data_IF_332998032786
#
_entry.id   IF_332998032786
#
_cell.length_a   1.000
_cell.length_b   1.000
_cell.length_c   1.000
_cell.angle_alpha   90.00
_cell.angle_beta   90.00
_cell.angle_gamma   90.00
#
_symmetry.space_group_name_H-M   'P 1'
#
loop_
_entity.id
_entity.type
_entity.pdbx_description
1 polymer ?
#
# COMPACT_ATOMS: atom_id res chain seq x y z
N UNK A 1 44.43 8.38 -20.32
CA UNK A 1 44.08 9.27 -21.13
C UNK A 1 42.56 9.53 -21.28
N UNK A 2 41.32 9.70 -20.43
CA UNK A 2 40.25 9.51 -21.01
C UNK A 2 39.54 10.48 -21.72
N UNK A 3 39.13 10.45 -22.68
CA UNK A 3 38.29 10.93 -23.87
C UNK A 3 37.62 11.94 -23.03
N UNK A 4 37.45 13.71 -22.91
CA UNK A 4 36.78 14.31 -23.03
C UNK A 4 34.75 14.08 -22.99
N UNK A 5 34.60 13.57 -23.95
CA UNK A 5 33.37 13.63 -24.97
C UNK A 5 32.84 12.35 -23.61
N UNK A 6 33.75 11.17 -23.29
CA UNK A 6 32.90 10.45 -23.05
C UNK A 6 32.58 10.51 -21.17
N UNK A 7 33.42 10.94 -20.52
CA UNK A 7 32.87 11.84 -19.31
C UNK A 7 31.54 12.65 -19.76
N UNK A 8 31.66 12.94 -20.34
CA UNK A 8 30.36 13.92 -21.02
C UNK A 8 29.18 13.36 -21.04
N UNK A 9 29.65 11.81 -22.11
CA UNK A 9 28.41 11.14 -22.05
C UNK A 9 27.56 10.41 -20.49
N UNK A 10 28.53 9.63 -19.83
CA UNK A 10 28.92 9.24 -18.62
C UNK A 10 27.88 10.16 -17.50
N UNK A 11 28.00 11.52 -17.93
CA UNK A 11 27.65 12.61 -16.79
C UNK A 11 25.65 13.00 -16.99
N UNK A 12 25.62 13.20 -18.68
CA UNK A 12 24.39 12.88 -19.39
C UNK A 12 23.75 11.64 -19.04
N UNK A 13 24.59 10.12 -19.11
CA UNK A 13 23.40 9.52 -19.05
C UNK A 13 22.97 8.97 -17.85
N UNK A 14 24.07 9.20 -16.58
CA UNK A 14 23.70 9.57 -15.08
C UNK A 14 22.81 10.66 -14.65
N UNK A 15 22.75 11.68 -15.20
CA UNK A 15 21.85 12.65 -14.81
C UNK A 15 20.27 12.06 -15.57
N UNK A 16 20.28 11.27 -16.82
CA UNK A 16 18.96 11.14 -17.61
C UNK A 16 18.49 9.59 -17.03
N UNK A 17 19.52 8.89 -16.26
CA UNK A 17 18.84 7.69 -15.69
C UNK A 17 18.79 7.78 -14.32
N UNK A 18 19.58 8.79 -13.38
CA UNK A 18 18.93 9.33 -11.58
C UNK A 18 17.98 9.92 -12.04
N UNK A 19 16.80 10.64 -13.47
CA UNK A 19 16.01 11.11 -12.88
C UNK A 19 14.55 9.86 -13.02
N UNK A 20 14.54 8.54 -13.39
CA UNK A 20 13.86 7.48 -14.12
C UNK A 20 13.48 6.75 -12.80
N UNK A 21 13.37 6.80 -11.75
CA UNK A 21 13.68 6.27 -10.73
C UNK A 21 12.70 6.41 -9.52
N UNK A 22 11.59 7.22 -9.11
CA UNK A 22 11.43 7.71 -7.91
C UNK A 22 11.49 6.92 -6.50
N UNK A 23 11.89 5.95 -6.53
CA UNK A 23 12.05 4.89 -5.47
C UNK A 23 13.75 5.32 -5.18
N UNK A 24 14.44 5.30 -5.58
CA UNK A 24 15.83 5.04 -5.12
C UNK A 24 16.68 6.34 -4.43
N UNK A 25 15.39 7.59 -4.28
CA UNK A 25 15.93 8.84 -3.69
C UNK A 25 15.25 9.15 -2.02
N UNK A 26 14.33 8.22 -1.43
CA UNK A 26 13.42 8.63 -0.62
C UNK A 26 14.08 8.58 0.49
N UNK A 27 14.44 9.87 1.30
CA UNK A 27 14.35 10.32 2.48
C UNK A 27 13.49 10.27 3.42
N UNK A 28 14.20 9.91 4.78
CA UNK A 28 12.72 10.03 6.00
C UNK A 28 12.10 11.16 5.78
N UNK A 29 12.13 12.51 5.84
CA UNK A 29 11.49 13.18 5.77
C UNK A 29 10.54 13.67 4.98
N UNK A 30 10.50 12.94 3.62
CA UNK A 30 9.65 12.89 2.37
C UNK A 30 8.34 11.92 2.84
N UNK A 31 8.74 10.34 3.52
CA UNK A 31 7.72 10.16 3.95
C UNK A 31 7.08 10.56 5.04
N UNK A 32 7.89 11.22 6.14
CA UNK A 32 6.98 11.86 6.97
C UNK A 32 5.83 13.16 6.23
N UNK A 33 6.48 14.04 5.54
CA UNK A 33 5.87 14.87 4.69
C UNK A 33 4.74 14.22 3.54
N UNK A 34 5.02 12.89 3.20
CA UNK A 34 3.62 11.99 2.50
C UNK A 34 2.51 11.75 3.86
N UNK A 35 3.53 11.59 4.20
CA UNK A 35 1.97 10.61 5.92
C UNK A 35 1.55 12.38 5.89
N UNK A 36 1.79 13.26 6.36
CA UNK A 36 0.89 14.55 7.22
C UNK A 36 0.11 15.03 5.55
N UNK A 37 0.83 14.84 4.22
CA UNK A 37 -0.46 15.20 2.87
C UNK A 37 -1.17 14.05 3.31
N UNK A 38 -1.47 12.70 3.58
CA UNK A 38 -2.29 11.87 3.82
C UNK A 38 -3.40 12.03 4.38
N UNK A 39 -2.66 12.60 5.85
CA UNK A 39 -3.56 13.04 7.09
C UNK A 39 -4.43 14.32 6.76
N UNK A 40 -3.53 15.30 6.29
CA UNK A 40 -4.71 16.71 6.01
C UNK A 40 -5.46 16.22 5.19
N UNK A 41 -4.97 14.96 3.65
CA UNK A 41 -6.29 15.02 2.80
C UNK A 41 -7.45 14.11 3.28
N UNK A 42 -7.58 13.47 4.59
CA UNK A 42 -8.69 12.93 5.10
C UNK A 42 -9.42 14.05 6.02
N UNK A 43 -8.51 15.17 6.44
CA UNK A 43 -9.74 16.06 6.73
C UNK A 43 -10.28 17.27 5.92
N UNK A 44 -9.50 17.15 4.70
CA UNK A 44 -9.89 18.29 3.98
C UNK A 44 -11.21 17.75 2.59
N UNK A 45 -11.28 16.09 2.88
CA UNK A 45 -12.08 15.61 1.70
C UNK A 45 -13.34 14.92 2.43
N UNK A 46 -14.09 15.65 3.28
CA UNK A 46 -14.88 14.58 4.21
C UNK A 46 -15.58 13.66 3.90
N UNK A 47 -16.65 14.34 2.42
CA UNK A 47 -17.75 13.51 1.71
C UNK A 47 -16.98 12.30 0.85
N UNK A 48 -15.83 12.51 0.61
CA UNK A 48 -14.65 11.34 0.31
C UNK A 48 -14.33 10.74 0.78
N UNK A 49 -14.15 10.74 2.03
CA UNK A 49 -13.61 9.82 3.21
C UNK A 49 -15.14 9.31 3.52
N UNK A 50 -16.18 10.03 3.83
CA UNK A 50 -16.99 9.27 4.17
C UNK A 50 -17.41 7.97 3.15
N UNK A 51 -17.73 8.43 1.89
CA UNK A 51 -17.53 7.29 1.05
C UNK A 51 -16.94 5.84 0.91
N UNK A 52 -15.70 6.27 1.26
CA UNK A 52 -14.40 4.61 1.42
C UNK A 52 -15.05 4.42 2.98
N UNK A 53 -15.21 4.70 3.95
CA UNK A 53 -15.77 4.55 4.79
C UNK A 53 -17.49 3.65 5.41
N UNK A 54 -18.15 4.42 4.40
CA UNK A 54 -18.93 3.23 4.10
C UNK A 54 -18.74 2.37 2.98
N UNK A 55 -18.24 2.41 2.00
CA UNK A 55 -18.00 1.34 1.34
C UNK A 55 -16.96 0.23 2.20
N UNK A 56 -15.99 0.31 3.02
CA UNK A 56 -15.17 -0.45 4.05
C UNK A 56 -16.42 -1.11 5.19
N UNK A 57 -17.57 -0.31 5.52
CA UNK A 57 -18.12 -1.12 6.18
C UNK A 57 -19.10 -1.76 5.83
N UNK A 58 -19.41 -2.05 4.51
CA UNK A 58 -20.34 -3.00 3.74
C UNK A 58 -19.02 -4.09 3.29
N UNK A 59 -18.23 -3.56 3.12
CA UNK A 59 -17.01 -5.33 2.96
C UNK A 59 -17.16 -5.62 4.54
N UNK A 60 -16.39 -4.83 5.38
CA UNK A 60 -16.41 -5.56 6.76
C UNK A 60 -17.50 -6.15 7.04
N UNK A 61 -18.79 -6.11 7.37
CA UNK A 61 -19.79 -6.86 7.04
C UNK A 61 -20.20 -8.16 6.32
N UNK A 62 -20.04 -7.69 5.00
CA UNK A 62 -19.68 -8.97 4.29
C UNK A 62 -18.63 -10.39 4.94
N UNK A 63 -17.75 -9.74 4.90
CA UNK A 63 -16.27 -10.82 5.84
C UNK A 63 -17.19 -11.03 6.98
N UNK A 64 -17.45 -10.18 7.86
CA UNK A 64 -18.26 -10.75 9.27
C UNK A 64 -19.02 -11.76 9.05
N UNK A 65 -20.53 -11.59 7.98
CA UNK A 65 -21.39 -12.72 7.56
C UNK A 65 -20.82 -13.70 6.39
N UNK A 66 -19.15 -13.83 6.29
CA UNK A 66 -19.02 -14.94 5.55
C UNK A 66 -19.25 -14.44 4.30
N UNK A 67 -19.46 -13.88 3.59
CA UNK A 67 -20.04 -13.60 2.13
C UNK A 67 -19.16 -12.64 1.34
N UNK A 68 -17.92 -12.29 2.03
CA UNK A 68 -17.09 -11.53 1.13
C UNK A 68 -16.39 -12.58 0.26
N UNK A 69 -15.95 -12.25 -1.03
CA UNK A 69 -15.26 -13.44 -1.77
C UNK A 69 -13.66 -12.45 -2.35
N UNK A 70 -12.93 -11.55 -1.47
CA UNK A 70 -11.99 -11.08 -1.05
C UNK A 70 -10.85 -12.25 -0.70
N UNK A 71 -9.99 -12.49 -2.08
CA UNK A 71 -8.59 -13.55 -1.38
C UNK A 71 -7.19 -12.73 -1.63
N UNK A 72 -6.27 -12.91 -1.03
CA UNK A 72 -4.84 -12.36 -1.60
C UNK A 72 -4.34 -12.79 -2.61
N UNK A 73 -3.04 -12.43 -3.11
CA UNK A 73 -2.79 -12.31 -4.86
C UNK A 73 -2.68 -13.79 -5.29
N UNK A 74 -2.73 -14.68 -5.60
CA UNK A 74 -2.36 -15.78 -5.86
C UNK A 74 -0.89 -16.57 -5.69
N UNK A 75 0.03 -15.30 -5.80
CA UNK A 75 1.07 -14.80 -5.82
C UNK A 75 1.99 -14.71 -4.69
N UNK A 76 1.04 -14.64 -3.62
CA UNK A 76 1.33 -13.74 -1.96
C UNK A 76 1.81 -15.09 -1.17
N UNK A 77 2.99 -15.55 -0.94
CA UNK A 77 3.51 -16.66 -0.68
C UNK A 77 3.17 -16.49 1.64
N UNK A 78 2.55 -15.30 1.79
CA UNK A 78 2.03 -14.98 3.12
C UNK A 78 1.08 -15.61 3.69
N UNK A 79 0.22 -15.85 2.50
CA UNK A 79 -0.34 -16.75 2.98
C UNK A 79 -1.60 -17.81 2.43
N UNK A 80 0.24 -18.46 2.33
CA UNK A 80 -0.09 -20.02 1.76
C UNK A 80 -0.39 -20.61 2.57
N UNK A 81 -0.28 -20.85 4.04
CA UNK A 81 -0.95 -21.80 5.07
C UNK A 81 -2.25 -22.21 4.77
N UNK A 82 -2.90 -23.58 4.80
CA UNK A 82 -4.21 -23.57 4.59
C UNK A 82 -5.23 -23.06 5.70
N UNK A 83 -5.12 -22.72 7.17
CA UNK A 83 -5.24 -22.22 8.13
C UNK A 83 -6.02 -20.77 7.32
N UNK A 84 -5.63 -20.22 6.41
CA UNK A 84 -6.07 -18.67 6.03
C UNK A 84 -7.08 -18.92 5.19
N UNK A 85 -7.26 -20.07 4.59
CA UNK A 85 -8.26 -20.63 3.08
C UNK A 85 -9.51 -21.27 4.37
N UNK A 86 -8.65 -22.56 5.12
CA UNK A 86 -9.72 -23.57 5.46
C UNK A 86 -10.35 -22.96 7.16
N UNK A 87 -9.56 -22.27 8.03
CA UNK A 87 -10.44 -21.76 9.07
C UNK A 87 -11.42 -20.50 8.94
N UNK A 88 -12.29 -20.51 9.04
CA UNK A 88 -13.68 -19.26 9.53
C UNK A 88 -12.37 -18.04 9.33
N UNK A 89 -12.29 -18.20 11.25
CA UNK A 89 -11.50 -16.87 11.95
C UNK A 89 -10.39 -16.29 10.94
N UNK A 90 -9.46 -17.37 10.93
CA UNK A 90 -8.50 -16.91 9.77
C UNK A 90 -8.81 -16.15 8.59
N UNK A 91 -9.58 -16.54 8.02
CA UNK A 91 -10.44 -15.85 6.51
C UNK A 91 -10.95 -14.98 7.02
N UNK A 92 -11.75 -14.51 8.58
CA UNK A 92 -12.43 -13.39 7.96
C UNK A 92 -10.96 -12.31 8.79
N UNK A 93 -10.15 -12.91 9.59
CA UNK A 93 -9.18 -11.87 9.72
C UNK A 93 -8.10 -11.76 8.71
N UNK A 94 -8.22 -12.49 7.23
CA UNK A 94 -7.34 -11.84 5.76
C UNK A 94 -8.29 -11.16 5.42
N UNK A 95 -9.40 -11.42 5.30
CA UNK A 95 -10.47 -10.82 4.58
C UNK A 95 -10.74 -9.07 5.65
N UNK A 96 -10.42 -8.61 6.62
CA UNK A 96 -10.51 -7.79 6.97
C UNK A 96 -9.13 -7.19 6.80
N UNK A 97 -8.07 -7.45 6.61
CA UNK A 97 -6.89 -6.99 6.17
C UNK A 97 -7.00 -6.71 4.62
N UNK A 98 -7.53 -7.83 3.90
CA UNK A 98 -7.61 -7.07 2.46
C UNK A 98 -8.70 -5.89 2.09
N UNK A 99 -10.18 -6.41 2.81
CA UNK A 99 -10.54 -5.23 2.79
C UNK A 99 -10.18 -3.56 3.28
N UNK A 100 -9.47 -3.58 4.28
CA UNK A 100 -9.12 -2.19 4.45
C UNK A 100 -7.78 -1.72 3.53
N UNK A 101 -6.50 -2.77 3.26
CA UNK A 101 -5.56 -2.42 2.19
C UNK A 101 -6.39 -2.08 1.13
N UNK A 102 -7.13 -2.68 0.64
CA UNK A 102 -7.96 -2.44 -0.97
C UNK A 102 -8.56 -0.81 -0.81
N UNK A 103 -9.08 -0.72 0.04
CA UNK A 103 -10.03 0.91 0.72
C UNK A 103 -9.23 1.77 0.86
N UNK A 104 -7.90 1.57 1.01
CA UNK A 104 -6.94 2.80 1.45
C UNK A 104 -6.14 3.13 0.33
N UNK A 105 -6.09 2.06 -0.30
CA UNK A 105 -5.64 2.27 -1.87
C UNK A 105 -6.61 2.96 -2.46
N UNK A 106 -7.61 2.32 -2.56
CA UNK A 106 -8.75 3.21 -3.81
C UNK A 106 -9.29 4.90 -3.01
N UNK A 107 -9.22 5.06 -2.15
CA UNK A 107 -9.45 6.14 -0.98
C UNK A 107 -8.30 7.02 -1.32
N UNK A 108 -6.95 7.11 -1.94
CA UNK A 108 -6.01 7.45 -2.22
C UNK A 108 -6.14 7.98 -3.40
N UNK A 109 -6.28 6.86 -4.59
CA UNK A 109 -6.40 6.97 -5.77
C UNK A 109 -7.65 7.85 -6.74
N UNK A 110 -8.74 8.01 -5.86
CA UNK A 110 -9.77 8.84 -5.88
C UNK A 110 -9.46 10.40 -5.20
N UNK A 111 -8.38 10.49 -4.79
CA UNK A 111 -8.10 11.47 -3.87
C UNK A 111 -7.65 12.76 -5.10
N UNK A 112 -8.01 14.31 -4.47
CA UNK A 112 -7.73 15.38 -5.27
C UNK A 112 -6.30 15.49 -5.36
N UNK A 113 -4.93 14.65 -4.99
CA UNK A 113 -3.66 14.95 -5.00
C UNK A 113 -3.08 14.31 -6.68
N UNK A 114 -2.09 15.33 -6.32
CA UNK A 114 -1.52 15.00 -7.89
C UNK A 114 -0.57 13.71 -8.25
N UNK A 115 -0.38 13.06 -9.11
CA UNK A 115 -0.64 11.97 -9.30
C UNK A 115 0.85 11.84 -8.87
N UNK A 116 1.73 12.48 -8.38
CA UNK A 116 3.29 12.29 -8.01
C UNK A 116 2.85 11.71 -6.52
N UNK A 117 1.83 12.84 -5.90
CA UNK A 117 1.28 12.79 -4.75
C UNK A 117 0.99 11.33 -4.06
N UNK A 118 0.18 10.64 -5.33
CA UNK A 118 -1.06 9.55 -5.15
C UNK A 118 0.49 8.40 -5.09
N UNK A 119 1.38 8.67 -5.67
CA UNK A 119 2.49 7.42 -5.85
C UNK A 119 3.04 7.35 -4.85
N UNK A 120 3.61 8.39 -4.12
CA UNK A 120 4.12 8.59 -2.90
C UNK A 120 3.34 8.30 -1.83
N UNK A 121 2.12 8.51 -2.00
CA UNK A 121 1.02 8.20 -0.79
C UNK A 121 1.04 6.40 -0.84
N UNK A 122 0.78 5.85 -1.83
CA UNK A 122 0.32 4.31 -2.20
C UNK A 122 1.72 3.74 -1.49
N UNK A 123 3.02 4.52 -2.06
CA UNK A 123 4.33 3.79 -1.60
C UNK A 123 4.03 4.03 0.33
N UNK A 124 3.44 4.85 0.86
CA UNK A 124 3.61 4.96 2.41
C UNK A 124 2.45 4.14 2.90
N UNK A 125 1.16 3.84 2.25
CA UNK A 125 0.40 2.90 2.63
C UNK A 125 0.67 1.33 2.25
N UNK A 126 1.11 1.30 1.50
CA UNK A 126 1.91 -0.26 1.46
C UNK A 126 3.36 -0.38 2.49
N UNK A 127 3.91 0.69 2.75
CA UNK A 127 4.73 0.61 3.96
C UNK A 127 4.18 0.12 5.35
N UNK A 128 3.14 0.40 5.36
CA UNK A 128 2.25 0.76 6.66
C UNK A 128 1.66 -0.84 6.51
N UNK A 129 0.51 -1.07 5.38
CA UNK A 129 -0.13 -2.05 5.08
C UNK A 129 0.57 -3.54 5.24
N UNK A 130 2.04 -3.37 4.84
CA UNK A 130 2.83 -4.47 4.78
C UNK A 130 3.85 -4.78 6.18
N UNK A 131 3.73 -3.70 7.30
CA UNK A 131 4.04 -3.82 8.40
C UNK A 131 2.98 -4.28 9.36
N UNK A 132 1.69 -3.97 9.00
CA UNK A 132 0.66 -4.56 9.58
C UNK A 132 -0.19 -5.58 9.01
N UNK A 133 0.19 -6.27 8.14
CA UNK A 133 0.12 -7.69 7.46
C UNK A 133 -0.38 -8.52 8.52
N UNK A 134 -1.36 -9.66 8.54
CA UNK A 134 -1.83 -10.33 9.73
C UNK A 134 -0.82 -11.55 9.70
N UNK A 135 0.20 -11.35 8.68
CA UNK A 135 1.38 -12.85 8.84
C UNK A 135 2.49 -12.29 10.07
N UNK A 136 2.93 -10.48 10.39
CA UNK A 136 3.69 -9.90 10.74
C UNK A 136 3.07 -10.04 12.62
N UNK A 137 1.58 -10.70 12.83
CA UNK A 137 1.51 -10.90 14.11
C UNK A 137 1.93 -12.31 14.91
N UNK A 138 1.62 -12.53 15.96
CA UNK A 138 2.07 -13.65 17.03
C UNK A 138 0.73 -14.76 16.49
N UNK A 139 -0.13 -14.33 15.59
CA UNK A 139 -1.38 -15.31 15.25
C UNK A 139 -1.30 -15.77 14.11
N UNK A 140 0.77 -15.66 13.33
CA UNK A 140 0.06 -16.34 12.00
C UNK A 140 0.66 -18.00 12.10
N UNK A 141 0.19 -18.57 11.38
CA UNK A 141 -0.05 -20.10 11.53
C UNK A 141 1.09 -21.02 11.44
N UNK A 142 1.84 -20.02 11.06
CA UNK A 142 3.28 -20.83 10.34
C UNK A 142 4.29 -20.47 10.89
N UNK A 143 4.15 -19.66 12.13
CA UNK A 143 5.25 -19.54 13.15
C UNK A 143 4.37 -20.70 14.64
N UNK A 144 3.73 -21.47 14.20
CA UNK A 144 3.93 -22.63 15.14
C UNK A 144 4.33 -23.40 15.05
#
# INVERSE_FOLDING_TARGET
MSNPKDDELQRQASEHTLGLNPVVGLRRKDLLSTARLILRQAFKQPIHSIKHVAHLGVELRNVMFGKSALQPPPEDRRFADPAWSQNPLYRRYLQTYLAWRKELHEWIGDSNLTPQDISRAHFVINLMTEAMSPTNSAANPAAV
#
